data_IF_932969132261
#
_entry.id   IF_932969132261
#
_cell.length_a   1.000
_cell.length_b   1.000
_cell.length_c   1.000
_cell.angle_alpha   90.00
_cell.angle_beta   90.00
_cell.angle_gamma   90.00
#
_symmetry.space_group_name_H-M   'P 1'
#
loop_
_entity.id
_entity.type
_entity.pdbx_description
1 polymer ?
#
# COMPACT_ATOMS: atom_id res chain seq x y z
N UNK A 1 -35.58 -5.35 22.57
CA UNK A 1 -33.67 -4.69 21.97
C UNK A 1 -33.61 -3.64 22.48
N UNK A 2 -32.72 -3.26 23.23
CA UNK A 2 -31.73 -1.60 23.41
C UNK A 2 -30.97 -1.89 22.72
N UNK A 3 -31.05 -0.83 21.56
CA UNK A 3 -29.88 0.29 20.51
C UNK A 3 -28.60 0.43 20.96
N UNK A 4 -27.75 -1.14 20.86
CA UNK A 4 -26.37 -0.65 21.15
C UNK A 4 -25.53 0.24 20.17
N UNK A 5 -24.96 1.12 20.78
CA UNK A 5 -24.59 2.41 20.15
C UNK A 5 -22.84 2.06 20.29
N UNK A 6 -22.59 1.97 18.71
CA UNK A 6 -20.49 1.62 18.89
C UNK A 6 -19.90 2.75 18.33
N UNK A 7 -19.09 3.23 18.42
CA UNK A 7 -18.09 4.25 18.13
C UNK A 7 -17.07 3.55 17.36
N UNK A 8 -16.22 3.80 16.53
CA UNK A 8 -15.24 3.20 15.39
C UNK A 8 -13.81 4.18 15.39
N UNK A 9 -13.01 4.02 15.54
CA UNK A 9 -11.77 4.50 15.37
C UNK A 9 -11.37 4.53 13.56
N UNK A 10 -11.64 5.11 12.29
CA UNK A 10 -11.49 5.38 11.17
C UNK A 10 -10.19 6.44 10.87
N UNK A 11 -9.70 7.01 11.89
CA UNK A 11 -8.34 7.47 11.48
C UNK A 11 -7.35 6.88 10.95
N UNK A 12 -6.58 5.88 11.61
CA UNK A 12 -5.81 5.06 11.16
C UNK A 12 -5.90 4.18 10.18
N UNK A 13 -7.32 4.05 9.87
CA UNK A 13 -7.89 3.03 8.90
C UNK A 13 -7.61 3.73 7.41
N UNK A 14 -7.92 5.31 7.59
CA UNK A 14 -8.47 6.37 6.72
C UNK A 14 -6.63 6.37 6.24
N UNK A 15 -5.54 6.81 7.27
CA UNK A 15 -4.41 7.02 7.21
C UNK A 15 -3.77 5.70 5.78
N UNK A 16 -4.20 4.48 6.55
CA UNK A 16 -3.56 3.73 5.30
C UNK A 16 -4.57 3.23 4.12
N UNK A 17 -5.69 3.56 4.17
CA UNK A 17 -6.45 3.34 2.73
C UNK A 17 -5.52 4.57 1.36
N UNK A 18 -4.81 5.95 2.19
CA UNK A 18 -4.83 6.96 1.56
C UNK A 18 -3.06 6.65 0.93
N UNK A 19 -2.56 5.54 2.13
CA UNK A 19 -1.07 5.30 1.80
C UNK A 19 -0.73 4.03 0.68
N UNK A 20 -2.41 3.58 0.75
CA UNK A 20 -2.21 2.43 -0.06
C UNK A 20 -2.25 3.00 -1.77
N UNK A 21 -2.87 4.20 -1.91
CA UNK A 21 -3.65 5.05 -3.01
C UNK A 21 -2.12 5.22 -3.36
N UNK A 22 -1.78 5.82 -3.00
CA UNK A 22 0.14 6.33 -3.19
C UNK A 22 0.83 5.29 -3.65
N UNK A 23 1.19 4.41 -2.53
CA UNK A 23 2.39 3.13 -3.47
C UNK A 23 1.66 2.63 -4.02
N UNK A 24 0.44 2.69 -4.75
CA UNK A 24 -0.61 1.90 -5.40
C UNK A 24 0.02 2.81 -7.02
N UNK A 25 0.11 4.09 -6.91
CA UNK A 25 0.22 4.85 -8.10
C UNK A 25 1.70 4.38 -8.07
N UNK A 26 2.78 4.52 -7.05
CA UNK A 26 4.11 4.64 -7.12
C UNK A 26 4.65 3.31 -7.75
N UNK A 27 3.86 2.32 -7.03
CA UNK A 27 4.45 0.80 -7.62
C UNK A 27 4.09 0.54 -8.78
N UNK A 28 3.05 1.14 -9.27
CA UNK A 28 2.94 0.83 -10.88
C UNK A 28 3.35 1.93 -11.60
N UNK A 29 4.26 2.82 -11.35
CA UNK A 29 5.06 3.84 -12.59
C UNK A 29 5.91 2.97 -12.37
N UNK A 30 6.58 2.47 -10.65
CA UNK A 30 7.60 1.73 -11.39
C UNK A 30 7.80 0.36 -11.76
N UNK A 31 6.68 0.13 -12.15
CA UNK A 31 6.76 -1.42 -13.24
C UNK A 31 6.18 -0.75 -14.45
N UNK A 32 5.93 0.08 -14.63
CA UNK A 32 5.61 1.00 -15.98
C UNK A 32 7.27 1.01 -16.62
N UNK A 33 8.19 2.14 -16.03
CA UNK A 33 9.76 1.77 -16.26
C UNK A 33 10.01 0.45 -15.91
N UNK A 34 9.81 -0.14 -15.36
CA UNK A 34 10.58 -1.73 -15.72
C UNK A 34 10.46 -2.25 -17.00
N UNK A 35 9.14 -2.28 -17.13
CA UNK A 35 8.51 -2.74 -18.68
C UNK A 35 9.53 -2.42 -19.88
N UNK A 36 9.26 -0.82 -19.35
CA UNK A 36 10.19 -0.24 -20.94
C UNK A 36 11.00 -0.41 -20.94
N UNK A 37 12.16 -0.44 -19.90
CA UNK A 37 13.48 -0.92 -19.66
C UNK A 37 13.65 -2.37 -20.04
N UNK A 38 12.85 -3.88 -20.15
CA UNK A 38 12.68 -4.68 -20.92
C UNK A 38 13.02 -4.82 -22.15
N UNK A 39 11.80 -3.71 -22.55
CA UNK A 39 11.74 -3.66 -24.20
C UNK A 39 12.36 -2.24 -24.95
N UNK A 40 12.91 -1.43 -24.33
CA UNK A 40 13.86 -0.80 -24.70
C UNK A 40 14.84 -0.55 -24.17
N UNK A 41 15.98 -0.86 -24.03
CA UNK A 41 17.41 -0.86 -22.65
C UNK A 41 17.93 0.69 -22.70
N UNK A 42 17.40 1.53 -23.38
CA UNK A 42 17.96 2.93 -24.13
C UNK A 42 17.12 3.41 -22.04
N UNK A 43 16.29 3.20 -21.79
CA UNK A 43 16.01 3.43 -20.37
C UNK A 43 16.20 2.85 -19.24
N UNK A 44 17.15 3.04 -19.46
CA UNK A 44 18.55 2.16 -18.14
C UNK A 44 18.77 3.96 -17.67
N UNK A 45 18.89 4.48 -18.52
CA UNK A 45 19.65 6.33 -18.48
C UNK A 45 21.40 6.13 -18.45
N UNK A 46 22.24 4.79 -18.58
CA UNK A 46 23.36 4.83 -18.25
C UNK A 46 23.53 5.52 -16.61
N UNK A 47 22.68 4.91 -15.92
CA UNK A 47 22.91 5.97 -14.18
C UNK A 47 22.09 4.31 -13.35
N UNK A 48 23.06 4.22 -12.23
CA UNK A 48 23.00 3.03 -11.82
C UNK A 48 21.92 2.69 -10.87
N UNK A 49 21.41 3.86 -10.65
CA UNK A 49 19.96 3.54 -9.80
C UNK A 49 19.01 3.36 -10.63
N UNK A 50 18.49 3.91 -11.67
CA UNK A 50 17.71 3.25 -12.85
C UNK A 50 18.11 1.87 -13.29
N UNK A 51 18.93 1.46 -13.57
CA UNK A 51 18.81 -0.13 -13.79
C UNK A 51 18.01 -1.08 -13.98
N UNK A 52 17.60 -1.84 -14.64
CA UNK A 52 16.63 -3.13 -14.66
C UNK A 52 16.92 -3.55 -13.23
N UNK A 53 18.10 -4.06 -12.99
CA UNK A 53 18.29 -4.91 -12.14
C UNK A 53 18.10 -4.55 -10.85
N UNK A 54 18.15 -3.35 -10.39
CA UNK A 54 17.99 -1.89 -9.44
C UNK A 54 16.15 -1.86 -9.23
N UNK A 55 15.47 -1.60 -10.52
CA UNK A 55 14.20 -0.67 -10.37
C UNK A 55 13.52 -2.43 -10.00
N UNK A 56 13.50 -3.35 -10.80
CA UNK A 56 12.66 -4.03 -10.16
C UNK A 56 12.55 -4.73 -9.12
N UNK A 57 13.49 -5.04 -8.36
CA UNK A 57 13.31 -5.52 -6.81
C UNK A 57 12.60 -4.18 -5.85
N UNK A 58 12.69 -2.55 -6.99
CA UNK A 58 11.77 -1.69 -5.75
C UNK A 58 10.62 -1.98 -6.69
N UNK A 59 10.06 -2.28 -7.41
CA UNK A 59 8.90 -2.34 -8.24
C UNK A 59 8.24 -3.23 -7.48
N UNK A 60 8.97 -4.78 -6.78
CA UNK A 60 8.05 -5.73 -6.07
C UNK A 60 7.65 -5.61 -4.79
N UNK A 61 9.03 -4.90 -3.94
CA UNK A 61 8.97 -4.24 -2.80
C UNK A 61 7.81 -3.44 -2.42
N UNK A 62 7.60 -2.26 -3.67
CA UNK A 62 6.43 -1.32 -3.55
C UNK A 62 4.95 -2.17 -3.30
N UNK A 63 5.02 -2.58 -4.74
CA UNK A 63 3.76 -3.28 -4.75
C UNK A 63 3.99 -4.96 -3.76
N UNK A 64 4.32 -5.36 -3.31
CA UNK A 64 3.87 -6.33 -1.99
C UNK A 64 3.98 -5.42 -0.87
N UNK A 65 4.84 -4.67 -0.65
CA UNK A 65 5.07 -4.45 1.09
C UNK A 65 4.07 -2.98 1.12
N UNK A 66 4.67 -2.36 0.35
CA UNK A 66 3.84 -0.95 0.23
C UNK A 66 2.36 -0.35 -0.14
N UNK A 67 2.15 -1.48 -1.35
CA UNK A 67 0.77 -1.15 -1.46
C UNK A 67 -0.05 -2.48 -0.74
N UNK A 68 0.30 -3.40 -1.02
CA UNK A 68 -0.48 -4.66 -0.65
C UNK A 68 -0.54 -4.76 1.20
N UNK A 69 0.72 -4.61 1.36
CA UNK A 69 0.53 -4.51 2.92
C UNK A 69 -0.24 -3.45 3.70
N UNK A 70 -0.17 -1.70 2.89
CA UNK A 70 -1.14 -1.25 3.95
C UNK A 70 -2.51 -1.36 3.00
N UNK A 71 -2.76 -2.17 2.24
CA UNK A 71 -4.10 -2.28 1.92
C UNK A 71 -4.98 -3.30 2.85
N UNK A 72 -3.90 -4.42 3.19
CA UNK A 72 -4.21 -5.34 4.17
C UNK A 72 -4.13 -4.55 5.85
N UNK A 73 -3.59 -3.98 5.78
CA UNK A 73 -3.51 -3.28 7.69
C UNK A 73 -4.89 -2.44 7.34
N UNK A 74 -5.19 -1.63 6.20
CA UNK A 74 -6.42 -0.61 6.38
C UNK A 74 -7.62 -1.53 6.25
N UNK A 75 -7.85 -2.95 5.47
CA UNK A 75 -8.97 -3.60 5.42
C UNK A 75 -8.79 -4.98 6.84
N UNK A 76 -7.97 -4.56 7.55
CA UNK A 76 -8.23 -5.39 9.01
C UNK A 76 -8.16 -4.96 10.13
N UNK A 77 -7.75 -3.20 9.77
CA UNK A 77 -8.49 -2.23 11.10
C UNK A 77 -9.51 -1.79 11.08
N UNK A 78 -10.23 -2.00 9.31
CA UNK A 78 -11.68 -1.58 9.42
C UNK A 78 -12.40 -2.76 9.86
N UNK A 79 -12.15 -3.94 9.38
CA UNK A 79 -13.02 -5.50 9.86
C UNK A 79 -13.22 -5.44 11.22
N UNK A 80 -11.87 -5.84 11.94
CA UNK A 80 -11.54 -6.02 13.06
C UNK A 80 -12.85 -5.56 13.96
N UNK A 81 -13.10 -3.96 13.85
CA UNK A 81 -13.61 -2.90 14.94
C UNK A 81 -15.43 -3.66 14.34
N UNK A 82 -16.04 -3.65 13.11
CA UNK A 82 -17.02 -3.52 12.85
C UNK A 82 -17.54 -5.41 13.21
N UNK A 83 -16.75 -6.59 13.09
CA UNK A 83 -17.21 -7.46 13.13
C UNK A 83 -17.03 -8.10 14.85
N UNK A 84 -16.04 -7.73 15.58
CA UNK A 84 -15.89 -7.88 17.00
C UNK A 84 -16.51 -6.53 17.59
N UNK A 85 -17.59 -5.56 17.34
CA UNK A 85 -18.08 -4.50 17.77
C UNK A 85 -17.34 -3.68 19.04
N UNK A 86 -16.03 -3.85 18.76
CA UNK A 86 -14.97 -2.93 19.43
C UNK A 86 -14.37 -1.68 19.27
N UNK A 87 -13.72 -1.13 19.94
CA UNK A 87 -12.87 0.17 19.41
C UNK A 87 -11.42 -1.06 19.13
N UNK A 88 -10.26 -0.14 18.62
CA UNK A 88 -8.74 -0.82 18.57
C UNK A 88 -8.33 -0.71 19.80
N UNK A 89 -7.92 -1.60 20.23
CA UNK A 89 -6.90 -1.76 21.49
C UNK A 89 -5.97 -0.94 21.74
N UNK A 90 -5.37 -0.49 21.21
CA UNK A 90 -4.55 0.72 21.31
C UNK A 90 -4.35 2.13 20.27
N UNK A 91 -5.06 2.89 20.57
CA UNK A 91 -5.49 3.72 19.80
C UNK A 91 -5.32 5.20 20.41
N UNK A 92 -4.79 5.12 21.84
CA UNK A 92 -3.89 6.49 21.73
C UNK A 92 -2.37 7.13 21.81
#
# INVERSE_FOLDING_TARGET
>A
MELQKFSYDNKIVKAFMIATVIFGLVGMLVGLTAAIQLFYPLFNFDFQYTTFGRIRPLHTNAIIFAFVGNAMFGGVYYSLQRLLKARMFSDT
#
